data_IF_770968365726
#
_entry.id   IF_770968365726
#
_cell.length_a   1.000
_cell.length_b   1.000
_cell.length_c   1.000
_cell.angle_alpha   90.00
_cell.angle_beta   90.00
_cell.angle_gamma   90.00
#
_symmetry.space_group_name_H-M   'P 1'
#
loop_
_entity.id
_entity.type
_entity.pdbx_description
1 polymer ?
#
# COMPACT_ATOMS: atom_id res chain seq x y z
N UNK A 1 7.29 3.36 -20.27
CA UNK A 1 7.08 3.98 -19.38
C UNK A 1 5.75 4.70 -19.88
N UNK A 2 4.74 4.60 -20.34
CA UNK A 2 4.17 5.60 -21.21
C UNK A 2 2.39 5.45 -20.62
N UNK A 3 1.85 4.21 -19.96
CA UNK A 3 0.64 3.89 -19.80
C UNK A 3 0.00 5.21 -19.08
N UNK A 4 1.37 6.12 -17.84
CA UNK A 4 0.22 6.99 -17.08
C UNK A 4 -0.42 7.97 -17.71
N UNK A 5 0.28 8.58 -18.74
CA UNK A 5 -0.55 10.04 -19.46
C UNK A 5 -1.91 9.40 -20.52
N UNK A 6 -1.86 8.63 -21.01
CA UNK A 6 -3.42 7.74 -21.42
C UNK A 6 -4.18 7.87 -20.73
N UNK A 7 -3.65 6.95 -19.58
CA UNK A 7 -5.05 6.84 -18.77
C UNK A 7 -5.47 8.15 -18.00
N UNK A 8 -4.74 9.58 -17.39
CA UNK A 8 -4.93 10.34 -16.94
C UNK A 8 -6.03 10.86 -17.69
N UNK A 9 -5.38 11.55 -19.30
CA UNK A 9 -6.03 12.12 -20.07
C UNK A 9 -7.42 11.25 -20.31
N UNK A 10 -7.85 9.98 -20.39
CA UNK A 10 -9.18 9.17 -20.46
C UNK A 10 -9.80 9.70 -19.28
N UNK A 11 -9.34 9.64 -18.33
CA UNK A 11 -10.34 10.08 -16.88
C UNK A 11 -10.89 11.72 -17.24
N UNK A 12 -9.42 12.34 -17.17
CA UNK A 12 -10.12 13.74 -17.25
C UNK A 12 -11.33 14.38 -18.55
N UNK A 13 -11.44 13.46 -19.61
CA UNK A 13 -12.23 13.28 -21.27
C UNK A 13 -13.77 12.84 -20.24
N UNK A 14 -13.36 11.44 -19.31
CA UNK A 14 -14.64 11.10 -18.89
C UNK A 14 -15.31 12.37 -17.98
N UNK A 15 -14.67 13.02 -17.11
CA UNK A 15 -15.23 13.52 -16.03
C UNK A 15 -15.70 15.34 -17.14
N UNK A 16 -15.25 15.45 -17.79
CA UNK A 16 -16.04 16.44 -18.60
C UNK A 16 -16.99 16.24 -19.53
N UNK A 17 -17.02 15.21 -20.07
CA UNK A 17 -18.21 14.01 -20.42
C UNK A 17 -19.38 14.06 -19.55
N UNK A 18 -19.04 14.09 -18.17
CA UNK A 18 -20.30 13.30 -16.88
C UNK A 18 -20.33 14.83 -16.46
N UNK A 19 -19.66 15.54 -16.63
CA UNK A 19 -20.55 16.92 -15.66
C UNK A 19 -21.40 18.27 -17.35
N UNK A 20 -21.07 17.76 -18.18
CA UNK A 20 -21.32 18.19 -19.49
C UNK A 20 -23.24 17.88 -19.25
N UNK A 21 -22.85 16.25 -19.49
CA UNK A 21 -24.10 14.96 -19.17
C UNK A 21 -25.16 15.97 -18.34
N UNK A 22 -24.82 16.05 -17.53
CA UNK A 22 -25.24 16.34 -16.04
C UNK A 22 -25.82 17.85 -16.52
N UNK A 23 -25.22 18.65 -16.60
CA UNK A 23 -25.88 20.08 -16.65
C UNK A 23 -27.07 19.88 -17.58
N UNK A 24 -26.76 19.56 -18.66
CA UNK A 24 -27.62 19.06 -20.17
C UNK A 24 -29.02 18.68 -19.64
N UNK A 25 -28.92 17.82 -18.92
CA UNK A 25 -29.78 17.31 -18.09
C UNK A 25 -30.30 17.33 -16.55
N UNK A 26 -29.99 18.48 -16.37
CA UNK A 26 -30.23 19.15 -14.99
C UNK A 26 -31.31 19.47 -14.41
N UNK A 27 -32.62 19.88 -15.58
CA UNK A 27 -34.12 19.51 -15.68
C UNK A 27 -34.33 18.30 -14.97
N UNK A 28 -34.40 17.47 -15.95
CA UNK A 28 -34.86 16.09 -15.50
C UNK A 28 -34.35 15.84 -13.90
N UNK A 29 -32.90 15.93 -13.38
CA UNK A 29 -32.48 16.21 -12.34
C UNK A 29 -33.45 16.58 -11.01
N UNK A 30 -33.67 17.97 -11.28
CA UNK A 30 -34.40 18.74 -10.44
C UNK A 30 -35.57 18.10 -10.11
N UNK A 31 -36.62 17.72 -11.24
CA UNK A 31 -38.01 17.37 -11.17
C UNK A 31 -38.18 15.65 -10.35
N UNK A 32 -36.93 15.33 -10.60
CA UNK A 32 -37.05 13.82 -9.60
C UNK A 32 -37.03 14.34 -7.84
N UNK A 33 -36.29 15.49 -7.68
CA UNK A 33 -36.26 15.77 -6.42
C UNK A 33 -38.35 16.52 -5.91
N UNK A 34 -39.19 16.70 -7.17
CA UNK A 34 -40.21 17.08 -6.34
C UNK A 34 -41.09 15.94 -6.12
N UNK A 35 -40.60 14.28 -5.89
CA UNK A 35 -41.20 14.06 -5.22
C UNK A 35 -40.46 12.94 -4.26
N UNK A 36 -41.15 12.93 -2.99
CA UNK A 36 -40.46 12.44 -1.51
C UNK A 36 -40.27 11.25 -2.26
N UNK A 37 -40.28 10.50 -2.63
CA UNK A 37 -39.91 9.25 -2.93
C UNK A 37 -38.97 8.87 -3.56
N UNK A 38 -38.35 10.06 -4.38
CA UNK A 38 -36.94 10.15 -5.29
C UNK A 38 -36.16 10.81 -4.31
N UNK A 39 -36.67 11.34 -2.79
CA UNK A 39 -35.64 12.09 -2.49
C UNK A 39 -34.94 10.87 -1.27
N UNK A 40 -36.04 10.47 -0.91
CA UNK A 40 -35.42 8.73 -0.15
C UNK A 40 -34.11 7.80 -0.71
N UNK A 41 -34.25 7.85 -2.15
CA UNK A 41 -33.39 6.81 -2.93
C UNK A 41 -32.41 7.63 -3.20
N UNK A 42 -32.44 9.15 -3.14
CA UNK A 42 -30.79 10.06 -3.59
C UNK A 42 -30.09 9.83 -2.00
N UNK A 43 -30.64 9.85 -1.12
CA UNK A 43 -30.37 10.02 0.47
C UNK A 43 -29.34 8.77 0.34
N UNK A 44 -30.60 7.28 -0.01
CA UNK A 44 -29.97 6.20 0.46
C UNK A 44 -28.51 5.72 -0.90
N UNK A 45 -28.32 6.33 -1.59
CA UNK A 45 -27.39 5.96 -2.80
C UNK A 45 -25.93 7.52 -2.17
N UNK A 46 -26.37 8.56 -1.43
CA UNK A 46 -25.39 9.49 -0.70
C UNK A 46 -25.28 8.61 0.80
N UNK A 47 -26.23 7.98 1.37
CA UNK A 47 -25.36 7.30 2.38
C UNK A 47 -24.53 5.61 2.32
N UNK A 48 -24.87 5.29 0.76
CA UNK A 48 -23.96 3.89 0.61
C UNK A 48 -22.71 4.48 0.18
N UNK A 49 -22.81 5.66 -0.59
CA UNK A 49 -21.64 6.31 -1.40
C UNK A 49 -20.33 6.70 0.01
N UNK A 50 -21.13 7.54 1.13
CA UNK A 50 -20.28 7.72 1.54
C UNK A 50 -20.24 6.74 2.83
N UNK A 51 -20.46 5.34 2.80
CA UNK A 51 -20.47 4.13 3.57
C UNK A 51 -19.10 3.44 2.71
N UNK A 52 -19.14 3.45 1.37
CA UNK A 52 -17.94 3.04 0.61
C UNK A 52 -16.20 4.16 0.38
N UNK A 53 -16.79 5.00 0.82
CA UNK A 53 -15.59 6.11 0.64
C UNK A 53 -14.76 5.91 1.91
N UNK A 54 -15.45 5.99 3.00
CA UNK A 54 -14.87 5.55 4.38
C UNK A 54 -14.07 4.41 4.35
N UNK A 55 -12.82 4.56 4.60
CA UNK A 55 -12.19 3.14 4.74
C UNK A 55 -11.58 3.13 6.22
N UNK A 56 -12.73 2.44 6.56
CA UNK A 56 -12.90 1.64 8.10
C UNK A 56 -12.56 0.73 7.57
N UNK A 57 -11.67 -0.28 6.54
CA UNK A 57 -11.06 -1.08 6.25
C UNK A 57 -9.93 -0.60 6.48
N UNK A 58 -10.03 -1.51 7.71
CA UNK A 58 -7.67 -1.36 7.63
C UNK A 58 -7.30 -2.03 6.53
N UNK A 59 -6.55 -1.01 6.09
CA UNK A 59 -6.23 -1.03 5.28
C UNK A 59 -5.19 -3.30 4.86
N UNK A 60 -6.58 -3.79 4.27
CA UNK A 60 -5.88 -5.49 4.14
C UNK A 60 -4.50 -4.65 3.44
N UNK A 61 -3.55 -5.32 4.02
CA UNK A 61 -2.39 -5.08 4.11
C UNK A 61 -2.04 -6.48 2.80
N UNK A 62 -1.66 -5.79 1.42
CA UNK A 62 -1.34 -6.89 0.38
C UNK A 62 -1.04 -7.88 1.06
N UNK A 63 -1.39 -9.20 0.75
CA UNK A 63 -0.11 -10.41 0.99
C UNK A 63 1.10 -10.69 0.58
N UNK A 64 1.73 -9.44 -0.23
CA UNK A 64 2.74 -9.14 -0.03
C UNK A 64 3.83 -8.29 1.03
N UNK A 65 2.63 -6.93 1.11
CA UNK A 65 3.16 -6.49 2.45
C UNK A 65 3.20 -7.11 3.82
N UNK A 66 1.82 -8.24 4.01
CA UNK A 66 2.20 -8.88 5.33
C UNK A 66 2.98 -9.93 5.21
N UNK A 67 3.67 -10.45 4.03
CA UNK A 67 4.76 -11.08 4.29
C UNK A 67 6.02 -10.71 4.65
N UNK A 68 6.16 -9.80 4.10
CA UNK A 68 7.40 -8.63 4.08
C UNK A 68 7.53 -8.12 5.65
N UNK A 69 6.54 -7.60 5.81
CA UNK A 69 6.18 -7.57 7.47
C UNK A 69 6.85 -8.65 8.35
N UNK A 70 6.28 -9.80 8.38
CA UNK A 70 6.18 -11.18 9.15
C UNK A 70 8.01 -11.36 8.64
N UNK A 71 8.49 -11.33 7.52
CA UNK A 71 9.89 -11.64 7.30
C UNK A 71 10.75 -10.55 8.22
N UNK A 72 10.19 -9.40 8.12
CA UNK A 72 11.03 -8.38 8.55
C UNK A 72 11.16 -8.99 10.44
N UNK A 73 10.34 -9.28 11.29
CA UNK A 73 10.06 -9.47 12.51
C UNK A 73 10.62 -11.01 13.27
N UNK A 74 10.71 -11.51 12.03
CA UNK A 74 11.39 -13.24 12.16
C UNK A 74 13.16 -13.47 12.52
N UNK A 75 13.81 -13.83 13.52
CA UNK A 75 15.38 -13.93 13.21
C UNK A 75 15.61 -13.95 11.96
N UNK A 76 16.97 -13.22 11.90
CA UNK A 76 17.59 -13.49 10.54
C UNK A 76 18.18 -14.83 10.47
N UNK A 77 18.69 -15.76 11.35
CA UNK A 77 18.36 -16.98 10.76
C UNK A 77 17.48 -17.73 10.12
N UNK A 78 16.19 -17.87 10.53
CA UNK A 78 15.13 -18.07 9.79
C UNK A 78 15.00 -17.74 8.03
N UNK A 79 15.19 -16.36 8.29
CA UNK A 79 14.89 -15.43 7.04
C UNK A 79 16.09 -16.08 6.02
N UNK A 80 17.50 -16.07 6.37
CA UNK A 80 18.43 -17.07 5.68
C UNK A 80 17.68 -18.13 5.07
N UNK A 81 17.44 -19.02 5.74
CA UNK A 81 17.22 -20.33 5.56
C UNK A 81 16.00 -20.26 4.51
N UNK A 82 14.89 -19.43 5.05
CA UNK A 82 13.85 -19.15 3.67
C UNK A 82 14.78 -19.08 2.28
N UNK A 83 15.30 -17.92 2.15
CA UNK A 83 15.77 -17.46 0.86
C UNK A 83 17.62 -18.28 0.69
N UNK A 84 17.45 -19.66 1.16
CA UNK A 84 18.84 -20.37 0.93
C UNK A 84 20.01 -19.66 1.27
N UNK A 85 20.22 -18.70 1.73
CA UNK A 85 21.58 -18.23 1.64
C UNK A 85 22.58 -18.72 2.92
N UNK A 86 23.70 -18.23 3.15
CA UNK A 86 24.45 -18.87 3.94
C UNK A 86 24.64 -17.40 5.14
N UNK A 87 23.71 -17.83 6.13
CA UNK A 87 23.50 -16.71 7.71
C UNK A 87 25.51 -16.42 7.60
N UNK A 88 26.41 -17.38 7.91
CA UNK A 88 27.74 -16.60 8.17
C UNK A 88 27.81 -15.49 6.86
N UNK A 89 27.61 -15.44 6.04
CA UNK A 89 28.29 -14.81 4.77
C UNK A 89 27.62 -13.17 4.22
N UNK A 90 26.17 -13.42 5.24
CA UNK A 90 25.21 -11.97 5.37
C UNK A 90 25.87 -11.51 6.46
N UNK A 91 26.23 -11.98 7.65
CA UNK A 91 26.60 -11.15 8.69
C UNK A 91 27.69 -10.67 8.71
N UNK A 92 28.84 -11.35 8.10
CA UNK A 92 30.50 -10.75 7.51
C UNK A 92 30.08 -9.90 6.56
N UNK A 93 29.04 -9.79 5.57
CA UNK A 93 29.25 -8.26 4.73
C UNK A 93 28.42 -7.41 5.41
N UNK A 94 27.25 -7.62 6.08
CA UNK A 94 26.54 -6.54 7.09
C UNK A 94 27.74 -6.21 7.98
N UNK A 95 28.31 -7.13 8.93
CA UNK A 95 29.47 -6.38 9.53
C UNK A 95 30.49 -5.66 9.00
N UNK A 96 30.83 -5.95 7.44
CA UNK A 96 31.93 -5.64 6.60
C UNK A 96 31.35 -3.44 6.60
N UNK A 97 29.88 -3.59 6.49
CA UNK A 97 29.06 -2.51 6.18
C UNK A 97 28.90 -1.55 7.35
N UNK A 98 29.60 -1.86 8.69
CA UNK A 98 29.35 -1.27 10.30
C UNK A 98 28.35 -1.45 10.80
N UNK A 99 27.47 -2.49 10.12
CA UNK A 99 25.93 -2.51 11.07
C UNK A 99 26.11 -3.90 12.12
N UNK A 100 26.00 -3.83 13.12
CA UNK A 100 26.53 -4.24 14.53
C UNK A 100 25.28 -4.89 14.64
N UNK A 101 25.35 -6.48 14.59
CA UNK A 101 24.57 -7.73 14.74
C UNK A 101 25.43 -8.37 16.11
N UNK A 102 24.68 -8.36 16.88
CA UNK A 102 24.91 -9.00 18.40
C UNK A 102 24.89 -10.42 18.45
N UNK A 103 23.49 -11.09 17.49
CA UNK A 103 23.20 -11.97 17.79
C UNK A 103 22.02 -12.56 16.41
N UNK A 104 22.35 -13.67 15.95
CA UNK A 104 21.37 -14.66 14.77
C UNK A 104 20.11 -14.81 14.76
N UNK A 105 19.69 -14.60 16.66
CA UNK A 105 18.46 -14.75 17.15
C UNK A 105 17.63 -13.32 16.60
N UNK A 106 18.22 -11.99 16.45
CA UNK A 106 17.61 -10.84 15.98
C UNK A 106 17.17 -11.02 14.55
N UNK A 107 15.98 -9.98 14.75
CA UNK A 107 15.02 -9.89 13.57
C UNK A 107 15.57 -8.67 12.77
N UNK A 108 15.38 -8.64 11.49
CA UNK A 108 16.25 -7.31 10.76
C UNK A 108 15.19 -5.70 11.48
N UNK A 109 14.16 -6.24 12.24
CA UNK A 109 13.62 -4.32 12.81
C UNK A 109 14.69 -4.40 14.09
N UNK A 110 14.99 -5.09 14.53
CA UNK A 110 15.66 -5.20 15.82
C UNK A 110 17.33 -4.60 15.78
N UNK A 111 18.05 -5.58 14.81
CA UNK A 111 18.97 -4.89 13.82
C UNK A 111 19.30 -3.19 13.43
N UNK A 112 17.64 -3.33 12.64
CA UNK A 112 17.78 -1.54 12.09
C UNK A 112 17.62 -0.83 12.93
N UNK A 113 16.95 -1.02 13.92
CA UNK A 113 16.94 -0.15 15.19
C UNK A 113 18.15 0.26 16.26
N UNK A 114 18.98 -0.35 16.38
CA UNK A 114 20.00 -0.54 16.99
C UNK A 114 21.43 -0.11 15.85
N UNK A 115 20.99 0.30 15.15
CA UNK A 115 21.92 0.43 13.91
C UNK A 115 20.91 1.92 13.57
N UNK A 116 20.01 2.89 14.13
CA UNK A 116 19.62 3.79 13.12
C UNK A 116 19.56 3.92 11.46
N UNK A 117 19.26 2.98 11.13
CA UNK A 117 18.40 2.41 9.69
C UNK A 117 16.91 2.55 9.80
N UNK A 118 16.78 2.85 8.31
CA UNK A 118 15.05 2.33 7.94
C UNK A 118 14.88 1.09 7.38
N UNK A 119 13.96 0.64 8.34
CA UNK A 119 13.95 -1.21 7.62
C UNK A 119 13.75 -0.95 5.65
N UNK A 120 14.04 -0.21 5.32
CA UNK A 120 14.43 -0.29 3.73
C UNK A 120 15.47 -0.61 3.41
N UNK A 121 16.52 0.02 3.85
CA UNK A 121 17.75 0.05 3.92
C UNK A 121 18.46 -1.18 4.60
N UNK A 122 17.99 -1.53 5.59
CA UNK A 122 18.22 -2.82 6.04
C UNK A 122 18.12 -3.98 5.23
N UNK A 123 16.71 -3.69 4.77
CA UNK A 123 15.85 -5.03 3.94
C UNK A 123 17.44 -4.96 2.61
N UNK A 124 17.82 -4.12 2.37
CA UNK A 124 18.57 -3.71 0.98
C UNK A 124 20.30 -4.60 1.44
N UNK A 125 20.44 -3.94 2.20
CA UNK A 125 22.10 -4.55 2.89
C UNK A 125 21.58 -6.00 3.25
N UNK A 126 20.69 -6.62 3.82
CA UNK A 126 20.77 -8.10 3.77
C UNK A 126 20.21 -8.92 2.42
N UNK A 127 19.86 -8.53 1.34
CA UNK A 127 19.30 -9.09 0.62
C UNK A 127 20.28 -8.83 -0.59
N UNK A 128 21.65 -8.35 -0.39
CA UNK A 128 22.74 -7.88 -1.06
C UNK A 128 22.98 -8.74 -1.77
N UNK A 129 23.87 -8.87 -3.18
CA UNK A 129 23.93 -10.03 -3.54
C UNK A 129 25.73 -10.06 -2.95
N UNK A 130 25.51 -11.06 -2.16
CA UNK A 130 27.00 -11.57 -1.75
C UNK A 130 28.08 -12.20 -2.34
#
# INVERSE_FOLDING_TARGET
>A
MKMNMAHAWLGVLFVLVTIYHIIKNISFLTNYFKYISSSIIVILIIGLSVWFINPTQEELLSPKKEIMITLFTQPISTVAIFFKKDIEKIVLSMQSKGINIKNINQSLEQIANANDKSKREMFFMFFEKN
#
